data_IF_238239766878
#
_entry.id   IF_238239766878
#
_cell.length_a   1.000
_cell.length_b   1.000
_cell.length_c   1.000
_cell.angle_alpha   90.00
_cell.angle_beta   90.00
_cell.angle_gamma   90.00
#
_symmetry.space_group_name_H-M   'P 1'
#
loop_
_entity.id
_entity.type
_entity.pdbx_description
1 polymer ?
#
# COMPACT_ATOMS: atom_id res chain seq x y z
N UNK A 1 -17.55 -1.85 31.10
CA UNK A 1 -16.11 -1.55 31.21
C UNK A 1 -15.33 -0.13 30.74
N UNK A 2 -15.32 0.89 31.14
CA UNK A 2 -15.23 2.63 30.62
C UNK A 2 -14.09 1.79 29.90
N UNK A 3 -13.99 2.75 28.34
CA UNK A 3 -13.07 2.20 27.70
C UNK A 3 -12.21 3.25 27.92
N UNK A 4 -10.19 2.18 28.11
CA UNK A 4 -8.98 3.12 28.52
C UNK A 4 -9.02 3.84 27.43
N UNK A 5 -9.02 5.11 28.15
CA UNK A 5 -8.58 6.28 27.35
C UNK A 5 -7.90 5.95 25.92
N UNK A 6 -8.09 6.66 24.71
CA UNK A 6 -6.91 6.44 23.95
C UNK A 6 -7.24 5.15 23.13
N UNK A 7 -8.16 3.95 23.80
CA UNK A 7 -8.65 2.31 22.82
C UNK A 7 -8.93 2.68 21.49
N UNK A 8 -9.20 2.25 20.32
CA UNK A 8 -10.01 2.72 19.28
C UNK A 8 -10.46 1.26 18.86
N UNK A 9 -12.07 0.76 19.22
CA UNK A 9 -12.45 -0.39 19.24
C UNK A 9 -13.01 -0.76 17.64
N UNK A 10 -13.15 0.25 16.92
CA UNK A 10 -12.98 -0.05 15.82
C UNK A 10 -11.81 0.01 14.38
N UNK A 11 -11.51 -0.98 14.39
CA UNK A 11 -10.08 -1.08 13.77
C UNK A 11 -10.32 -1.63 12.52
N UNK A 12 -9.27 -0.61 11.51
CA UNK A 12 -8.98 -0.37 10.35
C UNK A 12 -8.13 -1.18 9.76
N UNK A 13 -7.22 -2.39 8.97
CA UNK A 13 -6.05 -2.39 7.95
C UNK A 13 -6.30 -2.05 6.68
N UNK A 14 -5.53 -1.42 6.75
CA UNK A 14 -5.24 -0.51 4.66
C UNK A 14 -3.84 -1.10 4.35
N UNK A 15 -4.27 -1.52 3.59
CA UNK A 15 -3.01 -2.10 2.90
C UNK A 15 -2.53 -1.72 1.08
N UNK A 16 -1.75 -1.11 0.79
CA UNK A 16 -1.24 -0.17 0.10
C UNK A 16 -1.09 -1.23 -1.28
N UNK A 17 -1.10 -0.79 -2.45
CA UNK A 17 -0.61 -0.85 -3.66
C UNK A 17 0.74 -1.04 -3.78
N UNK A 18 1.55 -1.92 -4.66
CA UNK A 18 2.85 -1.45 -4.56
C UNK A 18 3.89 -2.75 -5.29
N UNK A 19 2.85 -3.64 -6.08
CA UNK A 19 3.24 -4.72 -6.42
C UNK A 19 3.97 -6.00 -5.77
N UNK A 20 5.42 -5.63 -6.10
CA UNK A 20 6.65 -7.11 -5.36
C UNK A 20 6.80 -6.47 -3.99
N UNK A 21 6.65 -4.72 -4.29
CA UNK A 21 7.33 -3.96 -2.78
C UNK A 21 6.22 -4.32 -1.64
N UNK A 22 4.94 -5.39 -2.26
CA UNK A 22 4.08 -5.49 -0.93
C UNK A 22 4.99 -6.73 0.47
N UNK A 23 5.71 -7.24 -0.29
CA UNK A 23 6.86 -7.87 0.91
C UNK A 23 6.99 -6.89 1.98
N UNK A 24 6.89 -5.66 2.03
CA UNK A 24 7.11 -4.96 2.86
C UNK A 24 6.07 -5.18 4.26
N UNK A 25 4.98 -4.76 3.45
CA UNK A 25 3.97 -5.27 4.52
C UNK A 25 3.54 -6.57 5.27
N UNK A 26 3.86 -7.87 4.27
CA UNK A 26 4.31 -8.83 4.70
C UNK A 26 5.12 -9.20 5.92
N UNK A 27 6.13 -8.40 6.44
CA UNK A 27 7.23 -8.27 7.01
C UNK A 27 6.69 -7.08 8.30
N UNK A 28 5.88 -6.33 8.04
CA UNK A 28 5.35 -5.23 8.95
C UNK A 28 4.55 -6.17 9.76
N UNK A 29 3.73 -6.85 9.23
CA UNK A 29 2.68 -7.82 9.95
C UNK A 29 3.34 -8.94 10.61
N UNK A 30 4.71 -9.53 10.34
CA UNK A 30 5.39 -10.62 10.88
C UNK A 30 5.97 -9.87 12.31
N UNK A 31 6.15 -8.71 12.14
CA UNK A 31 6.76 -7.93 13.40
C UNK A 31 5.50 -7.33 14.28
N UNK A 32 4.49 -6.54 13.54
CA UNK A 32 3.44 -6.85 14.43
C UNK A 32 2.76 -7.86 15.34
N UNK A 33 2.32 -8.93 14.49
CA UNK A 33 1.96 -9.90 14.81
C UNK A 33 2.83 -11.47 14.99
N UNK A 34 3.46 -11.59 15.31
CA UNK A 34 4.60 -12.74 15.36
C UNK A 34 4.09 -13.95 15.64
N UNK A 35 4.39 -14.94 14.54
CA UNK A 35 3.83 -16.24 14.78
C UNK A 35 2.16 -16.35 14.70
N UNK A 36 1.46 -15.37 14.49
CA UNK A 36 -0.39 -15.30 13.83
C UNK A 36 -0.09 -16.23 12.41
N UNK A 37 -1.06 -16.73 12.33
CA UNK A 37 -1.58 -17.36 10.71
C UNK A 37 -2.51 -15.58 10.21
N UNK A 38 -3.06 -15.73 8.84
CA UNK A 38 -3.81 -14.69 8.30
C UNK A 38 -4.88 -14.58 8.92
N UNK A 39 -5.93 -15.69 9.49
CA UNK A 39 -7.16 -15.44 10.37
C UNK A 39 -7.07 -14.73 11.58
N UNK A 40 -5.85 -15.46 12.69
CA UNK A 40 -5.39 -14.60 13.63
C UNK A 40 -5.00 -13.54 13.60
N UNK A 41 -4.31 -12.98 12.35
CA UNK A 41 -3.79 -11.20 11.81
C UNK A 41 -5.24 -10.37 11.53
N UNK A 42 -6.16 -11.47 11.21
CA UNK A 42 -7.09 -10.78 10.25
C UNK A 42 -8.35 -10.74 11.53
N UNK A 43 -8.15 -11.35 12.74
CA UNK A 43 -9.06 -11.48 13.81
C UNK A 43 -8.95 -9.95 14.86
N UNK A 44 -7.64 -9.76 14.54
CA UNK A 44 -7.92 -8.09 15.38
C UNK A 44 -8.47 -6.82 14.27
N UNK A 45 -8.84 -6.70 13.31
CA UNK A 45 -9.12 -5.94 12.70
C UNK A 45 -11.11 -5.81 12.42
N UNK A 46 -11.95 -4.94 12.08
CA UNK A 46 -13.34 -5.23 11.71
C UNK A 46 -13.67 -4.53 9.99
N UNK A 47 -12.70 -4.31 9.76
CA UNK A 47 -12.51 -3.71 8.43
C UNK A 47 -11.03 -3.90 7.68
N UNK A 48 -10.95 -4.75 6.43
CA UNK A 48 -9.32 -4.57 5.45
C UNK A 48 -10.28 -3.87 4.65
N UNK A 49 -9.52 -2.88 3.91
CA UNK A 49 -9.24 -1.95 2.71
C UNK A 49 -7.66 -2.53 1.81
N UNK A 50 -8.22 -2.74 0.66
CA UNK A 50 -6.93 -3.08 -0.16
C UNK A 50 -6.82 -3.02 -1.53
N UNK A 51 -5.73 -2.23 -1.93
CA UNK A 51 -5.28 -2.06 -3.07
C UNK A 51 -3.91 -3.08 -3.75
N UNK A 52 -3.99 -3.04 -5.18
CA UNK A 52 -2.80 -3.58 -5.71
C UNK A 52 -2.24 -4.80 -5.05
N UNK A 53 -0.90 -4.49 -5.12
CA UNK A 53 -0.40 -5.67 -4.38
C UNK A 53 -1.07 -6.07 -2.84
N UNK A 54 -1.34 -5.30 -2.26
CA UNK A 54 -2.10 -5.11 -1.22
C UNK A 54 -3.52 -5.98 -0.98
N UNK A 55 -3.93 -6.63 -2.11
CA UNK A 55 -5.26 -6.78 -2.44
C UNK A 55 -4.92 -8.30 -2.58
N UNK A 56 -3.53 -8.95 -2.69
CA UNK A 56 -2.76 -10.15 -2.73
C UNK A 56 -2.46 -10.42 -1.32
N UNK A 57 -2.38 -9.73 -0.47
CA UNK A 57 -1.79 -9.48 1.02
C UNK A 57 -2.85 -10.20 1.37
N UNK A 58 -3.78 -9.55 1.62
CA UNK A 58 -5.49 -9.45 1.81
C UNK A 58 -5.77 -10.59 1.38
N UNK A 59 -5.98 -11.17 0.13
CA UNK A 59 -6.50 -12.43 0.04
C UNK A 59 -5.54 -13.62 0.59
N UNK A 60 -4.24 -13.15 0.89
CA UNK A 60 -3.47 -14.57 1.30
C UNK A 60 -3.56 -14.60 2.77
N UNK A 61 -3.66 -13.48 3.43
CA UNK A 61 -4.32 -13.74 4.85
C UNK A 61 -5.73 -14.61 5.13
N UNK A 62 -6.92 -13.91 4.18
CA UNK A 62 -8.25 -14.75 3.88
C UNK A 62 -8.22 -16.48 3.79
N UNK A 63 -6.88 -16.45 3.02
CA UNK A 63 -6.38 -17.96 2.47
C UNK A 63 -5.72 -18.60 3.74
N UNK A 64 -5.49 -17.99 5.14
CA UNK A 64 -5.06 -18.19 6.19
C UNK A 64 -3.22 -18.26 6.81
N UNK A 65 -2.68 -17.82 5.35
CA UNK A 65 -1.07 -17.93 5.16
C UNK A 65 -0.82 -16.43 6.29
N UNK A 66 0.26 -16.88 7.28
CA UNK A 66 0.99 -16.25 7.89
C UNK A 66 1.93 -15.66 7.29
N UNK A 67 1.90 -14.14 7.50
CA UNK A 67 2.82 -12.85 7.12
C UNK A 67 4.09 -13.48 6.60
N UNK A 68 4.90 -14.23 7.26
CA UNK A 68 6.04 -14.96 6.41
C UNK A 68 6.04 -15.66 5.58
N UNK A 69 4.72 -16.89 5.24
CA UNK A 69 4.63 -17.77 4.34
C UNK A 69 4.19 -15.97 3.13
N UNK A 70 3.23 -15.40 3.43
CA UNK A 70 3.20 -14.13 1.82
C UNK A 70 3.94 -13.74 1.85
N UNK A 71 5.23 -13.18 2.49
CA UNK A 71 6.20 -12.88 2.56
C UNK A 71 7.20 -13.92 1.03
N UNK A 72 7.21 -15.02 1.66
CA UNK A 72 7.42 -16.17 0.54
C UNK A 72 7.08 -15.92 -0.93
N UNK A 73 5.74 -15.82 -0.82
CA UNK A 73 5.11 -15.91 -1.65
C UNK A 73 5.52 -14.63 -2.97
N UNK A 74 6.18 -13.23 -2.11
CA UNK A 74 6.68 -12.34 -3.16
C UNK A 74 8.27 -12.76 -3.08
N UNK A 75 9.17 -13.56 -1.85
CA UNK A 75 10.70 -13.42 -2.35
C UNK A 75 11.08 -14.69 -3.40
N UNK A 76 10.01 -15.63 -3.78
CA UNK A 76 10.05 -17.13 -4.47
C UNK A 76 10.12 -15.95 -6.13
N UNK A 77 11.27 -16.31 -6.41
CA UNK A 77 11.36 -16.00 -7.80
C UNK A 77 10.44 -16.75 -8.86
N UNK A 78 9.95 -18.05 -8.72
CA UNK A 78 9.11 -18.96 -9.56
C UNK A 78 7.45 -18.31 -9.51
N UNK A 79 7.27 -17.72 -8.36
CA UNK A 79 6.15 -16.92 -7.91
C UNK A 79 5.84 -15.53 -8.61
N UNK A 80 7.53 -15.26 -8.73
CA UNK A 80 7.13 -13.78 -9.06
C UNK A 80 7.39 -13.75 -10.69
N UNK A 81 7.99 -15.02 -11.38
CA UNK A 81 7.65 -15.02 -12.58
C UNK A 81 6.57 -15.87 -13.34
N UNK A 82 5.48 -16.60 -12.16
CA UNK A 82 4.07 -16.33 -12.53
C UNK A 82 3.57 -15.04 -12.34
N UNK A 83 3.59 -14.49 -10.99
CA UNK A 83 2.18 -13.65 -11.20
C UNK A 83 2.29 -12.55 -12.01
N UNK A 84 4.09 -12.37 -12.33
CA UNK A 84 4.46 -11.19 -13.87
C UNK A 84 4.90 -12.05 -14.48
N UNK A 85 4.37 -13.04 -15.64
CA UNK A 85 4.55 -14.15 -16.39
C UNK A 85 4.31 -13.21 -17.84
N UNK A 86 5.28 -13.12 -18.61
CA UNK A 86 5.59 -12.75 -19.88
C UNK A 86 4.21 -13.09 -20.42
N UNK A 87 4.05 -12.41 -21.32
CA UNK A 87 2.83 -12.83 -23.09
C UNK A 87 3.71 -14.30 -23.58
N UNK A 88 3.23 -15.34 -24.42
CA UNK A 88 3.28 -15.92 -25.13
C UNK A 88 4.39 -15.28 -26.55
N UNK A 89 5.73 -15.52 -27.22
CA UNK A 89 6.11 -14.84 -28.25
C UNK A 89 4.82 -14.62 -29.55
N UNK A 90 3.69 -15.29 -29.39
CA UNK A 90 2.83 -15.19 -30.84
C UNK A 90 2.03 -14.33 -30.11
N UNK A 91 1.87 -14.06 -29.04
CA UNK A 91 0.44 -12.74 -29.05
C UNK A 91 1.28 -11.69 -28.63
N UNK A 92 2.84 -11.69 -28.49
CA UNK A 92 3.51 -10.43 -28.66
C UNK A 92 3.86 -9.92 -29.82
N UNK A 93 3.76 -10.84 -31.02
CA UNK A 93 3.87 -10.65 -32.56
C UNK A 93 2.59 -10.04 -33.02
N UNK A 94 1.68 -10.83 -32.67
CA UNK A 94 0.17 -10.10 -33.19
C UNK A 94 0.07 -8.63 -33.23
N UNK A 95 0.57 -8.08 -31.75
CA UNK A 95 0.32 -6.88 -31.39
C UNK A 95 1.62 -5.83 -32.01
N UNK A 96 2.79 -6.27 -32.88
CA UNK A 96 3.46 -5.65 -33.73
C UNK A 96 2.65 -5.18 -34.98
N UNK A 97 1.33 -6.14 -35.69
CA UNK A 97 0.68 -5.76 -36.62
C UNK A 97 -0.53 -4.98 -36.27
N UNK A 98 -0.73 -4.57 -35.38
CA UNK A 98 -1.56 -4.15 -35.12
C UNK A 98 -1.65 -2.28 -34.77
N UNK A 99 -0.14 -2.27 -34.91
CA UNK A 99 -0.21 -0.40 -35.43
C UNK A 99 0.27 0.41 -34.14
N UNK A 100 0.26 -0.15 -32.90
CA UNK A 100 1.33 1.24 -31.71
C UNK A 100 2.44 0.60 -31.38
N UNK A 101 3.29 1.28 -32.46
CA UNK A 101 4.60 1.72 -31.92
C UNK A 101 5.69 2.99 -32.71
N UNK A 102 6.10 3.91 -32.44
CA UNK A 102 7.30 4.84 -32.30
C UNK A 102 8.52 3.66 -32.28
N UNK A 103 9.56 3.51 -32.99
CA UNK A 103 10.79 2.59 -33.06
C UNK A 103 11.67 3.37 -31.99
N UNK A 104 11.24 4.85 -31.48
CA UNK A 104 12.57 4.97 -30.17
C UNK A 104 12.13 4.58 -28.71
N UNK A 105 10.81 4.24 -28.60
CA UNK A 105 10.16 3.93 -27.08
C UNK A 105 10.44 2.37 -26.46
N UNK A 106 11.12 1.73 -25.89
CA UNK A 106 11.34 0.72 -24.75
C UNK A 106 9.99 0.38 -24.32
N UNK A 107 9.17 0.72 -24.81
CA UNK A 107 7.64 -0.13 -24.26
C UNK A 107 7.35 -1.86 -24.25
N UNK A 108 7.73 -1.82 -22.93
CA UNK A 108 7.65 -3.46 -22.47
C UNK A 108 7.25 -4.04 -22.86
N UNK A 109 7.36 -5.52 -22.89
CA UNK A 109 6.53 -6.77 -23.09
C UNK A 109 5.23 -6.94 -22.02
N UNK A 110 3.74 -6.63 -22.19
CA UNK A 110 3.19 -6.99 -21.11
C UNK A 110 3.62 -8.31 -20.51
N UNK A 111 2.57 -8.39 -19.02
CA UNK A 111 2.25 -9.79 -18.38
C UNK A 111 1.05 -10.03 -18.93
N UNK A 112 0.88 -11.27 -18.72
CA UNK A 112 -0.47 -11.83 -18.73
C UNK A 112 -1.47 -11.80 -17.80
N UNK A 113 -2.41 -11.05 -18.03
CA UNK A 113 -3.97 -10.95 -17.14
C UNK A 113 -4.06 -12.39 -16.95
N UNK A 114 -4.41 -13.37 -17.59
CA UNK A 114 -5.47 -14.70 -17.87
C UNK A 114 -4.06 -16.02 -16.59
N UNK A 115 -2.81 -15.45 -16.95
CA UNK A 115 -1.79 -16.40 -16.16
C UNK A 115 -1.48 -15.41 -14.55
N UNK A 116 -2.07 -14.28 -14.45
CA UNK A 116 -1.85 -13.40 -13.08
C UNK A 116 -3.47 -14.66 -12.56
N UNK A 117 -4.16 -14.30 -12.93
CA UNK A 117 -5.35 -15.34 -12.40
C UNK A 117 -5.02 -16.37 -11.89
N UNK A 118 -4.27 -17.56 -12.85
CA UNK A 118 -4.15 -18.59 -12.85
C UNK A 118 -3.50 -19.03 -11.56
N UNK A 119 -2.46 -17.91 -11.73
CA UNK A 119 -1.38 -17.79 -10.30
C UNK A 119 -2.47 -17.39 -9.05
N UNK A 120 -2.85 -16.44 -9.11
CA UNK A 120 -3.91 -16.80 -7.75
C UNK A 120 -4.91 -17.75 -7.45
N UNK A 121 -5.43 -18.38 -8.18
CA UNK A 121 -6.16 -19.46 -7.97
C UNK A 121 -5.11 -20.95 -7.30
N UNK A 122 -3.81 -21.01 -7.86
CA UNK A 122 -2.90 -21.57 -7.67
C UNK A 122 -2.64 -21.62 -6.11
N UNK A 123 -2.35 -20.15 -5.30
CA UNK A 123 -1.89 -19.86 -4.17
C UNK A 123 -3.15 -19.83 -3.44
N UNK A 124 -4.42 -19.74 -3.71
CA UNK A 124 -5.78 -19.42 -3.07
C UNK A 124 -6.81 -20.68 -3.46
N UNK A 125 -5.81 -22.00 -2.88
CA UNK A 125 -6.73 -23.49 -3.30
C UNK A 125 -7.97 -23.22 -2.58
N UNK A 126 -8.05 -22.94 -1.46
CA UNK A 126 -9.31 -23.17 -0.54
C UNK A 126 -10.33 -22.34 -0.77
N UNK A 127 -10.12 -20.54 -0.50
CA UNK A 127 -11.10 -19.37 -0.59
C UNK A 127 -10.74 -18.78 -2.22
N UNK A 128 -9.58 -19.10 -3.15
CA UNK A 128 -9.64 -18.40 -4.20
C UNK A 128 -11.47 -18.31 -4.98
N UNK A 129 -11.91 -19.17 -5.14
CA UNK A 129 -12.97 -19.47 -6.09
C UNK A 129 -14.54 -19.23 -5.22
N UNK A 130 -14.23 -18.57 -3.99
CA UNK A 130 -15.57 -18.65 -2.99
C UNK A 130 -15.49 -16.52 -3.31
N UNK A 131 -17.34 -16.83 -3.50
CA UNK A 131 -17.32 -15.74 -3.84
C UNK A 131 -17.40 -14.56 -2.49
N UNK A 132 -17.04 -13.13 -2.60
CA UNK A 132 -16.91 -12.38 -1.21
C UNK A 132 -17.90 -12.37 -0.17
N UNK A 133 -19.28 -12.47 -0.99
CA UNK A 133 -20.69 -12.46 -0.28
C UNK A 133 -20.46 -13.81 0.43
N UNK A 134 -19.91 -15.11 0.11
CA UNK A 134 -20.15 -16.12 1.07
C UNK A 134 -19.20 -15.89 2.16
N UNK A 135 -17.89 -15.98 1.22
CA UNK A 135 -16.60 -15.58 1.81
C UNK A 135 -16.63 -14.50 3.43
N UNK A 136 -17.80 -13.75 3.16
CA UNK A 136 -18.18 -12.93 4.87
C UNK A 136 -18.81 -14.07 5.50
N UNK A 137 -19.34 -15.08 5.60
CA UNK A 137 -20.47 -15.79 6.44
C UNK A 137 -19.06 -16.64 6.98
N UNK A 138 -18.58 -17.60 6.04
CA UNK A 138 -17.46 -18.27 5.98
C UNK A 138 -15.98 -18.07 6.99
N UNK A 139 -15.51 -16.99 6.44
CA UNK A 139 -14.66 -16.29 7.55
C UNK A 139 -15.05 -15.65 8.56
N UNK A 140 -16.39 -15.58 8.88
CA UNK A 140 -16.47 -14.69 10.19
C UNK A 140 -16.74 -15.59 11.48
N UNK A 141 -17.28 -17.01 10.97
CA UNK A 141 -17.28 -18.04 12.08
C UNK A 141 -15.75 -18.18 12.78
N UNK A 142 -14.93 -18.23 11.99
CA UNK A 142 -13.43 -18.73 12.41
C UNK A 142 -13.06 -16.97 13.08
N UNK A 143 -12.79 -16.19 12.62
CA UNK A 143 -12.80 -14.25 13.35
C UNK A 143 -13.60 -14.85 14.72
N UNK A 144 -14.75 -14.63 14.79
CA UNK A 144 -15.53 -15.21 15.94
C UNK A 144 -15.30 -15.91 16.89
N UNK A 145 -14.72 -16.77 16.54
CA UNK A 145 -14.51 -17.69 17.52
C UNK A 145 -13.06 -17.62 18.59
N UNK A 146 -12.07 -17.01 17.33
CA UNK A 146 -10.55 -16.12 17.65
C UNK A 146 -11.28 -14.76 19.17
N UNK A 147 -12.16 -14.34 18.25
CA UNK A 147 -12.41 -12.84 18.95
C UNK A 147 -13.02 -13.34 20.54
N UNK A 148 -14.00 -14.39 20.64
CA UNK A 148 -14.41 -14.87 21.59
C UNK A 148 -13.57 -15.25 22.87
N UNK A 149 -11.79 -15.86 22.24
CA UNK A 149 -10.56 -16.38 23.11
C UNK A 149 -9.99 -14.96 23.69
N UNK A 150 -10.23 -14.10 22.66
CA UNK A 150 -9.97 -12.70 23.51
C UNK A 150 -10.44 -11.95 24.11
N UNK A 151 -12.16 -12.27 24.44
CA UNK A 151 -13.26 -11.40 25.29
C UNK A 151 -13.55 -10.24 24.68
N UNK A 152 -13.16 -10.22 23.02
CA UNK A 152 -13.63 -8.93 22.34
C UNK A 152 -14.63 -9.54 21.66
N UNK A 153 -15.38 -7.95 21.61
CA UNK A 153 -17.09 -7.83 20.85
C UNK A 153 -16.75 -8.44 19.41
N UNK A 154 -17.91 -10.15 18.89
CA UNK A 154 -17.96 -10.74 18.04
C UNK A 154 -18.89 -9.61 17.15
N UNK A 155 -17.87 -8.53 16.50
CA UNK A 155 -18.24 -7.90 15.16
C UNK A 155 -17.94 -8.98 13.77
N UNK A 156 -18.48 -8.77 12.85
CA UNK A 156 -17.91 -9.29 11.45
C UNK A 156 -17.50 -8.26 11.53
N UNK A 157 -15.92 -9.13 10.69
CA UNK A 157 -14.71 -8.34 9.62
C UNK A 157 -15.35 -8.37 8.33
N UNK A 158 -14.91 -7.02 7.78
CA UNK A 158 -15.73 -6.99 6.63
C UNK A 158 -14.30 -6.50 5.46
N UNK A 159 -14.57 -7.23 4.54
CA UNK A 159 -13.02 -6.69 3.18
C UNK A 159 -13.80 -5.97 2.12
N UNK A 160 -12.38 -5.21 1.73
CA UNK A 160 -12.86 -4.51 0.39
C UNK A 160 -11.71 -3.93 -0.29
N UNK A 161 -12.20 -5.11 -1.32
CA UNK A 161 -10.91 -4.48 -2.51
C UNK A 161 -11.34 -2.98 -3.74
N UNK A 162 -10.35 -2.57 -3.82
CA UNK A 162 -10.28 -1.21 -4.76
C UNK A 162 -10.22 -1.62 -6.17
N UNK A 163 -11.23 -1.64 -7.05
CA UNK A 163 -11.20 -1.85 -8.76
C UNK A 163 -11.10 -0.45 -9.58
N UNK A 164 -10.69 -0.28 -10.53
CA UNK A 164 -11.26 0.57 -11.90
C UNK A 164 -12.17 0.03 -12.47
N UNK A 165 -13.64 0.07 -12.44
CA UNK A 165 -14.40 -0.29 -13.44
C UNK A 165 -14.25 0.23 -14.99
N UNK A 166 -13.71 -0.28 -15.66
CA UNK A 166 -13.30 0.19 -16.87
C UNK A 166 -14.36 0.45 -18.15
N UNK A 167 -15.72 -0.14 -18.08
CA UNK A 167 -16.94 -0.06 -18.71
C UNK A 167 -17.42 0.97 -18.50
N UNK A 168 -17.32 1.47 -17.04
CA UNK A 168 -18.29 2.70 -16.32
C UNK A 168 -17.45 3.93 -16.21
N UNK A 169 -15.83 3.96 -16.09
CA UNK A 169 -15.00 5.32 -15.51
C UNK A 169 -15.51 5.11 -14.24
N UNK A 170 -15.21 4.56 -13.76
CA UNK A 170 -15.25 4.87 -12.19
C UNK A 170 -14.40 3.92 -10.91
N UNK A 171 -14.54 3.83 -10.09
CA UNK A 171 -13.85 3.29 -8.54
C UNK A 171 -14.88 2.40 -8.95
N UNK A 172 -14.76 1.02 -7.98
CA UNK A 172 -15.82 -0.01 -7.88
C UNK A 172 -14.86 -0.41 -6.37
N UNK A 173 -15.57 -0.58 -5.62
CA UNK A 173 -15.32 -0.75 -3.88
C UNK A 173 -16.00 -2.58 -4.19
N UNK A 174 -14.89 -3.80 -4.27
CA UNK A 174 -15.53 -5.38 -4.08
C UNK A 174 -15.89 -5.12 -2.49
N UNK A 175 -16.78 -5.51 -2.39
CA UNK A 175 -17.13 -5.54 -1.02
C UNK A 175 -17.37 -6.93 -1.02
N UNK A 176 -16.91 -7.60 0.52
CA UNK A 176 -17.52 -9.01 1.21
C UNK A 176 -19.07 -8.54 2.07
N UNK A 177 -18.92 -7.45 2.36
CA UNK A 177 -20.42 -7.09 3.27
C UNK A 177 -21.62 -6.11 1.71
N UNK A 178 -22.14 -7.49 0.99
CA UNK A 178 -22.68 -6.09 0.28
C UNK A 178 -24.14 -5.67 0.31
N UNK A 179 -24.43 -5.84 1.79
CA UNK A 179 -25.41 -4.82 2.90
C UNK A 179 -24.75 -3.57 3.32
N UNK A 180 -23.31 -3.29 3.04
CA UNK A 180 -22.80 -1.84 3.53
C UNK A 180 -23.85 -0.71 3.17
N UNK A 181 -23.94 0.16 3.98
CA UNK A 181 -24.73 1.19 3.40
C UNK A 181 -23.70 2.36 2.37
N UNK A 182 -22.37 2.18 2.59
CA UNK A 182 -21.65 2.78 1.12
C UNK A 182 -21.72 1.67 -0.26
N UNK A 183 -22.56 0.69 -0.03
CA UNK A 183 -22.91 0.23 -1.52
C UNK A 183 -23.66 1.06 -2.31
N UNK A 184 -23.20 1.28 -3.84
CA UNK A 184 -23.80 1.90 -4.94
C UNK A 184 -25.61 0.56 -5.24
N UNK A 185 -26.54 1.90 -5.35
CA UNK A 185 -27.72 1.29 -5.74
C UNK A 185 -27.55 1.21 -7.34
N UNK A 186 -28.54 0.02 -7.76
CA UNK A 186 -29.10 -0.86 -7.14
C UNK A 186 -28.23 -1.94 -6.55
N UNK A 187 -28.34 -2.32 -5.83
CA UNK A 187 -27.16 -3.69 -5.06
C UNK A 187 -26.97 -4.64 -5.99
N UNK A 188 -26.01 -3.99 -7.01
CA UNK A 188 -25.82 -5.82 -8.07
C UNK A 188 -25.50 -6.71 -7.05
N UNK A 189 -25.76 -8.04 -7.01
CA UNK A 189 -24.87 -9.10 -6.50
C UNK A 189 -23.59 -8.97 -7.14
N UNK A 190 -22.65 -9.05 -6.09
CA UNK A 190 -21.49 -8.91 -5.99
C UNK A 190 -20.87 -10.57 -6.18
N UNK A 191 -20.88 -10.76 -7.33
CA UNK A 191 -20.49 -12.13 -7.68
C UNK A 191 -19.13 -12.23 -7.75
N UNK A 192 -17.62 -11.22 -7.54
CA UNK A 192 -16.46 -11.22 -7.88
C UNK A 192 -16.07 -12.50 -7.23
N UNK A 193 -15.28 -13.29 -6.98
CA UNK A 193 -14.55 -14.52 -5.93
C UNK A 193 -13.45 -14.01 -5.55
N UNK A 194 -12.99 -14.17 -4.23
CA UNK A 194 -11.99 -13.60 -3.59
C UNK A 194 -10.17 -13.53 -4.99
N UNK A 195 -10.47 -14.22 -5.59
CA UNK A 195 -9.27 -14.38 -6.59
C UNK A 195 -9.59 -13.19 -7.95
N UNK A 196 -10.89 -13.34 -8.00
CA UNK A 196 -11.49 -12.39 -8.90
C UNK A 196 -11.22 -10.92 -8.65
N UNK A 197 -11.39 -10.78 -7.14
CA UNK A 197 -11.22 -9.13 -6.58
C UNK A 197 -9.92 -8.88 -6.30
N UNK A 198 -8.86 -9.96 -6.40
CA UNK A 198 -7.74 -9.41 -5.91
C UNK A 198 -6.77 -9.46 -7.54
N UNK A 199 -7.74 -10.34 -8.31
CA UNK A 199 -7.17 -10.02 -9.71
C UNK A 199 -7.50 -8.70 -10.32
N UNK A 200 -8.89 -7.95 -10.06
CA UNK A 200 -8.99 -6.97 -10.40
C UNK A 200 -8.16 -5.74 -9.94
N UNK A 201 -8.44 -6.03 -8.57
CA UNK A 201 -7.70 -4.85 -8.04
C UNK A 201 -6.07 -4.82 -8.05
N UNK A 202 -5.39 -5.66 -8.61
CA UNK A 202 -3.93 -5.78 -9.20
C UNK A 202 -3.50 -6.10 -10.43
N UNK A 203 -4.98 -5.27 -11.39
CA UNK A 203 -4.33 -5.15 -12.75
C UNK A 203 -3.99 -4.31 -13.36
N UNK A 204 -2.54 -4.04 -13.14
CA UNK A 204 -2.53 -2.25 -13.95
C UNK A 204 -2.80 -2.02 -15.09
N UNK A 205 -2.80 -1.12 -15.86
CA UNK A 205 -2.70 -0.83 -17.25
C UNK A 205 -1.60 -0.55 -17.84
N UNK A 206 -1.52 0.21 -18.86
CA UNK A 206 -0.27 0.80 -19.92
C UNK A 206 0.89 -0.65 -20.42
N UNK A 207 1.46 -0.86 -19.33
CA UNK A 207 3.01 -1.33 -19.54
C UNK A 207 3.13 -2.71 -18.94
N UNK A 208 2.27 -3.10 -17.49
CA UNK A 208 2.13 -3.74 -16.65
C UNK A 208 1.43 -5.35 -17.73
N UNK A 209 0.53 -5.16 -17.47
CA UNK A 209 -0.72 -6.06 -18.17
C UNK A 209 -1.07 -5.91 -19.52
N UNK A 210 -1.69 -7.47 -20.52
CA UNK A 210 -2.53 -7.21 -21.45
C UNK A 210 -3.32 -6.80 -21.87
N UNK A 211 -4.67 -6.91 -20.76
CA UNK A 211 -5.97 -6.54 -20.63
C UNK A 211 -6.48 -6.72 -19.61
N UNK A 212 -7.74 -6.20 -19.57
CA UNK A 212 -8.33 -5.90 -18.45
C UNK A 212 -8.85 -7.31 -17.11
N UNK A 213 -8.51 -7.53 -16.35
CA UNK A 213 -9.43 -8.62 -15.94
C UNK A 213 -11.14 -8.51 -16.15
N UNK A 214 -11.66 -9.61 -16.56
CA UNK A 214 -12.55 -9.98 -16.98
C UNK A 214 -13.30 -11.09 -16.54
N UNK A 215 -15.12 -10.59 -15.63
CA UNK A 215 -15.24 -11.29 -15.29
C UNK A 215 -16.52 -10.59 -14.98
N UNK A 216 -18.25 -11.64 -14.68
CA UNK A 216 -19.43 -11.30 -14.99
C UNK A 216 -19.33 -9.78 -15.84
N UNK A 217 -19.25 -10.17 -17.02
CA UNK A 217 -19.24 -9.55 -18.14
C UNK A 217 -19.12 -8.30 -17.87
N UNK A 218 -18.09 -7.49 -16.98
CA UNK A 218 -17.51 -6.65 -16.84
C UNK A 218 -16.52 -6.68 -16.84
N UNK A 219 -15.27 -5.63 -17.06
CA UNK A 219 -14.01 -5.23 -17.39
C UNK A 219 -13.65 -4.77 -16.15
N UNK A 220 -11.96 -4.88 -15.42
CA UNK A 220 -11.37 -4.08 -14.03
C UNK A 220 -10.06 -3.81 -14.43
N UNK A 221 -9.70 -2.52 -13.75
CA UNK A 221 -7.99 -2.30 -13.64
C UNK A 221 -7.95 -2.20 -12.38
N UNK A 222 -6.40 -1.93 -12.10
CA UNK A 222 -5.87 -1.79 -10.74
C UNK A 222 -6.80 -0.73 -10.01
N UNK A 223 -7.41 -0.98 -8.80
CA UNK A 223 -7.64 0.36 -7.86
C UNK A 223 -6.68 1.78 -7.63
N UNK A 224 -5.94 1.21 -7.99
CA UNK A 224 -4.37 2.28 -7.84
C UNK A 224 -4.98 3.49 -8.84
N UNK A 225 -5.97 3.34 -10.08
CA UNK A 225 -6.44 4.25 -11.16
C UNK A 225 -7.45 5.13 -10.92
N UNK A 226 -7.59 5.04 -9.38
CA UNK A 226 -9.43 5.50 -9.40
C UNK A 226 -8.65 6.44 -7.80
N UNK A 227 -6.65 6.32 -7.74
CA UNK A 227 -6.38 7.21 -6.69
C UNK A 227 -6.26 6.69 -5.13
N UNK A 228 -6.66 5.58 -5.53
CA UNK A 228 -7.05 4.90 -3.90
C UNK A 228 -5.73 3.77 -3.62
N UNK A 229 -4.67 4.12 -4.48
CA UNK A 229 -3.65 3.24 -3.89
C UNK A 229 -3.29 2.89 -3.03
N UNK A 230 -3.12 4.09 -1.68
CA UNK A 230 -3.05 3.82 -0.68
C UNK A 230 -4.99 3.84 -0.07
N UNK A 231 -6.00 2.40 0.26
CA UNK A 231 -7.49 2.67 0.55
C UNK A 231 -7.73 2.85 1.79
N UNK A 232 -7.06 4.05 2.84
CA UNK A 232 -7.23 4.29 4.06
C UNK A 232 -8.49 5.37 3.88
N UNK A 233 -8.44 5.89 3.14
CA UNK A 233 -9.89 6.69 2.78
C UNK A 233 -10.82 6.34 2.34
N UNK A 234 -11.54 4.46 1.42
CA UNK A 234 -12.30 3.96 0.99
C UNK A 234 -12.47 3.24 2.56
N UNK A 235 -11.39 2.78 3.69
CA UNK A 235 -11.73 2.14 4.86
C UNK A 235 -12.35 3.01 5.85
N UNK A 236 -11.79 4.37 5.93
CA UNK A 236 -12.65 5.36 6.74
C UNK A 236 -14.18 5.77 6.58
N UNK A 237 -14.53 6.01 5.20
CA UNK A 237 -15.72 6.25 4.09
C UNK A 237 -16.32 5.23 4.70
N UNK A 238 -16.42 3.34 4.32
CA UNK A 238 -16.78 2.79 5.13
C UNK A 238 -17.51 2.40 6.20
N UNK A 239 -16.03 2.65 6.82
CA UNK A 239 -16.49 2.38 8.62
C UNK A 239 -17.57 3.57 8.97
N UNK A 240 -17.33 5.20 8.39
CA UNK A 240 -18.51 6.20 9.10
C UNK A 240 -19.71 5.49 8.27
N UNK A 241 -19.83 5.05 7.33
CA UNK A 241 -21.14 4.94 6.48
C UNK A 241 -22.01 3.85 7.16
N UNK A 242 -21.05 2.73 8.26
CA UNK A 242 -21.64 1.98 8.83
C UNK A 242 -22.16 2.55 9.96
N UNK A 243 -21.97 3.76 10.47
CA UNK A 243 -22.60 4.36 11.77
C UNK A 243 -21.65 4.72 13.01
N UNK A 244 -20.30 3.71 12.62
CA UNK A 244 -19.01 3.82 13.32
C UNK A 244 -18.52 5.42 13.98
N UNK A 245 -18.76 5.43 15.24
CA UNK A 245 -18.27 6.91 16.28
C UNK A 245 -16.95 7.22 15.56
N UNK A 246 -16.36 8.50 15.03
CA UNK A 246 -15.31 9.05 14.52
C UNK A 246 -14.37 8.46 15.72
N UNK A 247 -14.23 8.53 16.89
CA UNK A 247 -14.07 8.65 17.96
C UNK A 247 -13.39 7.35 18.46
N UNK A 248 -13.88 6.26 17.56
CA UNK A 248 -14.39 4.70 18.44
C UNK A 248 -13.37 4.13 16.73
N UNK A 249 -12.76 4.95 15.52
CA UNK A 249 -12.30 4.50 14.19
C UNK A 249 -10.78 4.24 14.41
N UNK A 250 -9.61 3.41 14.80
CA UNK A 250 -8.48 3.07 14.72
C UNK A 250 -8.17 3.03 13.51
N UNK A 251 -7.18 3.15 12.69
CA UNK A 251 -6.17 2.77 11.43
C UNK A 251 -4.67 2.14 11.40
N UNK A 252 -4.18 0.93 11.01
CA UNK A 252 -3.34 0.66 10.82
C UNK A 252 -3.36 0.84 8.75
N UNK A 253 -2.62 1.78 8.78
CA UNK A 253 -2.11 1.75 7.60
C UNK A 253 -0.82 1.31 6.97
N UNK A 254 -0.61 0.15 5.65
CA UNK A 254 0.59 -0.58 5.72
C UNK A 254 0.93 -0.32 4.75
N UNK A 255 2.12 0.61 3.82
CA UNK A 255 2.66 0.68 2.23
C UNK A 255 3.61 -0.04 2.10
N UNK A 256 3.95 0.42 0.85
CA UNK A 256 4.66 -0.60 0.04
C UNK A 256 5.75 0.24 -0.50
N UNK A 257 6.93 1.00 0.42
CA UNK A 257 7.48 2.16 0.58
C UNK A 257 6.88 4.03 -0.54
N UNK A 258 7.94 4.78 -0.40
CA UNK A 258 7.34 5.60 -0.94
C UNK A 258 8.42 6.39 -1.18
N UNK A 259 8.89 7.04 -2.55
CA UNK A 259 10.20 7.79 -2.72
C UNK A 259 9.84 9.53 -2.75
N UNK A 260 11.33 9.95 -2.20
CA UNK A 260 10.82 11.81 -1.20
C UNK A 260 12.07 11.97 -1.63
N UNK A 261 12.01 12.65 -2.80
CA UNK A 261 13.66 13.21 -3.31
C UNK A 261 13.79 14.42 -3.66
N UNK A 262 14.62 15.29 -3.39
CA UNK A 262 14.92 16.70 -3.29
C UNK A 262 15.33 17.10 -4.99
N UNK A 263 14.95 17.90 -5.23
CA UNK A 263 14.85 18.31 -6.68
C UNK A 263 16.71 18.87 -6.95
N UNK A 264 16.96 18.15 -7.90
CA UNK A 264 17.99 18.63 -8.95
C UNK A 264 18.43 19.68 -8.87
N UNK A 265 19.76 20.38 -7.81
CA UNK A 265 19.97 22.06 -7.76
C UNK A 265 19.30 22.42 -6.53
N UNK A 266 19.15 21.34 -5.36
CA UNK A 266 18.73 22.03 -4.23
C UNK A 266 19.92 22.33 -3.15
N UNK A 267 19.94 23.19 -2.61
CA UNK A 267 21.42 23.98 -1.78
C UNK A 267 22.05 22.51 -0.91
N UNK A 268 22.94 22.42 -1.23
CA UNK A 268 23.59 21.59 -0.28
C UNK A 268 23.56 19.79 -0.53
N UNK A 269 22.67 19.78 -0.90
CA UNK A 269 22.32 18.10 -1.87
C UNK A 269 22.98 17.66 -2.79
N UNK A 270 24.00 16.71 -2.65
CA UNK A 270 24.49 16.05 -4.04
C UNK A 270 23.37 15.74 -5.14
N UNK A 271 23.61 16.25 -6.08
CA UNK A 271 22.99 15.99 -7.41
C UNK A 271 22.49 14.34 -7.32
N UNK A 272 23.95 13.56 -7.16
CA UNK A 272 23.28 12.04 -7.21
C UNK A 272 22.29 11.58 -6.15
N UNK A 273 21.80 12.17 -5.11
CA UNK A 273 21.07 12.27 -4.34
C UNK A 273 19.23 12.45 -4.63
N UNK A 274 19.48 13.32 -5.34
CA UNK A 274 18.09 14.23 -6.23
C UNK A 274 17.58 13.51 -6.90
N UNK A 275 16.04 13.90 -7.01
CA UNK A 275 15.17 13.73 -8.65
C UNK A 275 15.62 14.10 -9.30
N UNK A 276 15.95 13.36 -10.70
CA UNK A 276 16.42 13.81 -12.15
C UNK A 276 15.25 15.01 -12.50
N UNK A 277 15.59 16.11 -13.22
CA UNK A 277 14.61 16.55 -13.95
C UNK A 277 14.29 15.78 -14.75
N UNK A 278 12.65 15.70 -14.89
CA UNK A 278 12.21 15.15 -15.75
C UNK A 278 12.39 15.74 -16.95
N UNK A 279 12.24 14.52 -18.33
CA UNK A 279 12.63 15.01 -19.80
C UNK A 279 10.81 15.03 -20.08
N UNK A 280 10.81 16.63 -20.67
CA UNK A 280 9.47 16.94 -21.24
C UNK A 280 9.19 16.52 -22.59
N UNK A 281 8.03 16.05 -23.13
CA UNK A 281 7.40 15.43 -24.04
C UNK A 281 6.64 14.35 -23.89
N UNK A 282 5.39 14.67 -24.95
CA UNK A 282 4.14 13.52 -24.87
C UNK A 282 4.65 12.18 -24.39
N UNK A 283 5.67 11.39 -24.81
CA UNK A 283 5.74 10.10 -24.33
C UNK A 283 6.36 9.82 -23.11
N UNK A 284 7.37 10.82 -22.06
CA UNK A 284 7.67 10.67 -20.83
C UNK A 284 6.82 11.42 -19.95
N UNK A 285 5.79 12.58 -20.54
CA UNK A 285 5.08 12.85 -19.82
C UNK A 285 3.67 11.92 -20.14
N UNK A 286 2.78 11.17 -20.42
CA UNK A 286 2.11 9.93 -20.74
C UNK A 286 2.53 8.65 -19.31
N UNK A 287 4.07 8.39 -19.61
CA UNK A 287 4.50 7.62 -18.50
C UNK A 287 3.99 8.67 -17.31
N UNK A 288 4.91 9.57 -17.01
CA UNK A 288 4.56 10.37 -15.43
C UNK A 288 3.06 10.30 -15.15
N UNK A 289 2.26 10.43 -15.91
CA UNK A 289 0.56 10.57 -15.72
C UNK A 289 0.40 9.44 -15.22
N UNK A 290 0.52 8.07 -15.67
CA UNK A 290 0.25 6.73 -15.61
C UNK A 290 0.76 6.59 -14.34
N UNK A 291 2.44 7.04 -13.94
CA UNK A 291 2.92 6.84 -12.60
C UNK A 291 2.13 7.86 -11.35
N UNK A 292 1.62 8.93 -12.44
CA UNK A 292 1.04 9.92 -10.85
C UNK A 292 -0.19 9.64 -10.21
N UNK A 293 -1.40 9.03 -11.59
CA UNK A 293 -2.49 8.17 -11.32
C UNK A 293 -1.80 7.08 -10.17
N UNK A 294 -1.46 6.36 -10.41
CA UNK A 294 -0.86 5.19 -9.14
C UNK A 294 -0.62 5.22 -8.25
N UNK A 295 0.67 6.05 -8.39
CA UNK A 295 1.23 6.76 -7.20
C UNK A 295 0.40 7.90 -6.98
N UNK A 296 -0.48 7.51 -5.77
CA UNK A 296 -1.65 8.56 -5.33
C UNK A 296 -0.62 9.85 -4.71
N UNK A 297 -0.79 10.84 -4.45
CA UNK A 297 0.48 11.98 -4.93
C UNK A 297 0.57 11.52 -3.16
N UNK A 298 1.55 11.37 -2.76
CA UNK A 298 1.90 11.09 -1.09
C UNK A 298 1.19 11.66 -0.42
N UNK A 299 0.49 11.38 0.58
CA UNK A 299 -0.27 11.47 1.97
C UNK A 299 -1.63 12.08 1.84
N UNK A 300 -2.11 12.74 0.60
CA UNK A 300 -3.63 12.97 0.46
C UNK A 300 -4.52 12.06 1.39
N UNK A 301 -4.43 11.06 1.34
CA UNK A 301 -5.67 10.18 1.48
C UNK A 301 -5.50 9.69 2.89
N UNK A 302 -4.30 9.87 3.89
CA UNK A 302 -3.58 9.38 5.02
C UNK A 302 -4.42 10.93 5.87
N UNK A 303 -3.92 11.97 5.09
CA UNK A 303 -4.16 13.18 5.63
C UNK A 303 -6.05 13.75 5.67
N UNK A 304 -6.44 13.25 4.68
CA UNK A 304 -8.20 13.60 4.34
C UNK A 304 -8.61 12.80 5.46
N UNK A 305 -8.36 11.35 5.55
CA UNK A 305 -8.72 10.32 6.45
C UNK A 305 -8.51 10.87 7.93
N UNK A 306 -7.47 11.29 8.26
CA UNK A 306 -6.95 12.29 9.50
C UNK A 306 -7.91 13.19 10.63
N UNK A 307 -8.16 13.72 9.29
CA UNK A 307 -9.16 15.27 9.65
C UNK A 307 -10.89 14.14 9.84
N UNK A 308 -10.82 13.59 8.81
CA UNK A 308 -12.00 13.21 8.96
C UNK A 308 -12.82 12.47 10.68
N UNK A 309 -11.21 11.75 10.93
CA UNK A 309 -11.52 11.22 12.22
C UNK A 309 -11.11 12.12 13.73
N UNK A 310 -11.53 13.67 13.00
CA UNK A 310 -11.18 14.45 13.55
C UNK A 310 -10.20 14.40 14.19
N UNK A 311 -9.02 14.46 13.77
CA UNK A 311 -7.87 14.75 14.05
C UNK A 311 -7.26 15.85 14.11
N UNK A 312 -6.14 16.35 15.20
CA UNK A 312 -6.01 17.80 15.12
C UNK A 312 -4.58 18.17 14.32
N UNK A 313 -4.10 19.28 13.87
CA UNK A 313 -3.25 19.98 13.37
C UNK A 313 -1.65 20.45 14.61
N UNK A 314 -0.98 20.49 14.13
CA UNK A 314 -0.08 21.57 14.99
C UNK A 314 -0.37 22.62 14.56
N UNK A 315 0.30 23.81 15.69
CA UNK A 315 -0.48 24.99 15.53
C UNK A 315 0.85 25.96 15.07
N UNK A 316 1.99 25.14 14.99
CA UNK A 316 3.52 25.73 14.60
C UNK A 316 4.68 24.71 14.38
N UNK A 317 5.74 24.54 13.66
CA UNK A 317 6.49 23.61 13.64
C UNK A 317 7.10 23.25 14.69
N UNK A 318 6.69 24.23 15.88
CA UNK A 318 7.81 23.78 17.32
C UNK A 318 6.63 22.57 17.88
N UNK A 319 5.55 22.75 17.41
CA UNK A 319 4.72 21.73 17.91
C UNK A 319 4.67 20.25 17.35
N UNK A 320 5.41 20.24 16.07
CA UNK A 320 5.61 18.92 15.18
C UNK A 320 6.78 17.78 15.74
N UNK A 321 6.40 16.65 15.65
CA UNK A 321 5.45 16.26 14.86
C UNK A 321 3.94 15.77 16.06
N UNK A 322 3.05 16.33 15.99
CA UNK A 322 1.64 16.31 16.11
C UNK A 322 1.46 14.34 15.95
N UNK A 323 1.35 13.89 17.30
CA UNK A 323 1.02 12.70 17.01
C UNK A 323 -0.26 11.75 17.39
N UNK A 324 -1.27 12.92 17.96
CA UNK A 324 -2.42 12.56 18.80
C UNK A 324 -3.95 12.41 17.43
N UNK A 325 -3.12 11.17 16.72
CA UNK A 325 -3.90 10.65 15.17
C UNK A 325 -4.47 9.29 15.47
N UNK A 326 -5.85 9.03 14.86
CA UNK A 326 -5.88 7.97 15.17
C UNK A 326 -5.82 6.53 13.79
N UNK A 327 -4.84 7.53 13.06
CA UNK A 327 -4.21 6.60 12.08
C UNK A 327 -2.39 6.56 12.22
N UNK A 328 -2.28 5.16 12.25
CA UNK A 328 -0.73 4.93 12.40
C UNK A 328 -0.55 4.70 11.01
N UNK A 329 0.40 5.31 10.38
CA UNK A 329 1.35 5.31 8.68
C UNK A 329 2.24 4.34 8.97
N UNK A 330 2.45 3.29 8.74
CA UNK A 330 3.66 2.70 8.30
C UNK A 330 4.48 2.06 6.88
N UNK A 331 5.44 2.77 6.73
CA UNK A 331 5.74 2.84 5.38
C UNK A 331 6.77 3.46 5.38
N UNK A 332 8.20 2.51 5.08
CA UNK A 332 9.53 2.93 4.55
C UNK A 332 9.53 4.30 3.49
N UNK A 333 10.51 5.16 3.70
CA UNK A 333 10.51 6.55 2.84
C UNK A 333 11.53 6.32 2.11
N UNK A 334 12.16 6.49 0.83
CA UNK A 334 13.36 6.51 0.11
C UNK A 334 13.61 7.73 0.16
N UNK A 335 14.74 8.15 0.73
CA UNK A 335 14.90 9.60 0.87
C UNK A 335 16.13 9.64 1.18
N UNK A 336 17.07 11.04 1.30
CA UNK A 336 18.52 10.95 1.60
C UNK A 336 18.28 11.24 2.57
N UNK A 337 18.85 11.30 3.76
CA UNK A 337 19.42 12.03 5.29
C UNK A 337 20.59 12.76 5.45
N UNK A 338 20.42 13.46 6.64
CA UNK A 338 21.78 14.22 7.45
C UNK A 338 22.87 13.25 8.27
N UNK A 339 23.83 12.70 7.98
CA UNK A 339 24.91 12.14 8.74
C UNK A 339 25.09 13.22 9.77
N UNK A 340 24.73 12.71 10.75
CA UNK A 340 24.89 13.37 12.35
C UNK A 340 26.42 13.38 12.60
N UNK A 341 27.21 12.39 12.10
CA UNK A 341 28.83 12.83 12.32
C UNK A 341 29.31 13.96 11.63
N UNK A 342 28.95 14.16 10.36
CA UNK A 342 29.67 15.13 9.10
C UNK A 342 28.40 16.44 8.86
N UNK A 343 26.91 15.86 9.61
CA UNK A 343 26.32 16.87 9.34
C UNK A 343 25.86 17.33 7.44
N UNK A 344 26.43 16.62 6.58
CA UNK A 344 26.53 16.16 5.17
C UNK A 344 25.11 15.31 4.91
N UNK A 345 24.69 15.58 3.57
CA UNK A 345 23.31 14.73 3.22
C UNK A 345 24.20 13.63 2.25
N UNK A 346 23.19 12.22 2.73
CA UNK A 346 24.04 11.23 2.18
C UNK A 346 23.11 10.21 2.40
N UNK A 347 23.35 8.60 1.36
CA UNK A 347 22.74 7.86 1.55
C UNK A 347 22.62 7.04 2.82
N UNK A 348 21.10 6.56 3.54
CA UNK A 348 21.46 5.90 4.52
C UNK A 348 22.45 4.86 4.76
N UNK A 349 23.14 4.67 6.00
CA UNK A 349 24.01 4.17 6.67
C UNK A 349 23.94 2.77 5.99
N UNK A 350 24.97 2.28 5.27
CA UNK A 350 25.60 1.10 4.59
C UNK A 350 24.82 1.44 3.33
N UNK A 351 24.46 1.76 2.98
CA UNK A 351 23.82 2.01 1.42
C UNK A 351 25.38 3.10 0.45
N UNK A 352 25.18 2.51 -0.97
CA UNK A 352 25.78 3.34 -1.40
C UNK A 352 24.67 3.93 -2.52
N UNK A 353 25.82 4.91 -3.05
CA UNK A 353 24.46 6.02 -4.09
C UNK A 353 24.23 5.21 -5.24
N UNK A 354 25.05 4.49 -5.22
CA UNK A 354 23.73 3.40 -6.72
C UNK A 354 22.89 2.60 -6.20
N UNK A 355 23.40 1.95 -5.35
CA UNK A 355 21.86 0.93 -4.36
C UNK A 355 20.90 2.04 -4.22
N UNK A 356 20.91 3.02 -3.84
CA UNK A 356 20.16 4.54 -3.09
C UNK A 356 19.49 4.87 -4.64
N UNK A 357 20.06 4.85 -5.64
CA UNK A 357 19.12 5.13 -6.75
C UNK A 357 18.65 3.93 -7.41
N UNK A 358 19.16 3.09 -7.22
CA UNK A 358 18.28 1.62 -7.63
C UNK A 358 16.78 1.47 -7.33
N UNK A 359 17.32 1.71 -5.58
CA UNK A 359 16.11 1.48 -5.22
C UNK A 359 14.65 2.49 -5.57
N UNK A 360 15.42 3.81 -5.63
CA UNK A 360 14.38 4.84 -5.48
C UNK A 360 14.19 5.08 -7.49
N UNK A 361 14.53 4.14 -8.19
CA UNK A 361 14.15 4.28 -9.67
C UNK A 361 13.38 2.87 -9.89
N UNK A 362 13.10 2.11 -8.84
CA UNK A 362 12.59 0.67 -9.22
C UNK A 362 11.49 0.48 -9.69
N UNK A 363 10.77 0.04 -10.36
CA UNK A 363 9.59 -0.45 -10.61
C UNK A 363 9.26 -1.33 -9.85
N UNK A 364 7.41 -1.02 -9.61
CA UNK A 364 7.00 -1.96 -8.27
C UNK A 364 6.80 -2.97 -9.02
N UNK A 365 7.19 -3.54 -10.23
CA UNK A 365 6.66 -5.33 -10.58
C UNK A 365 8.50 -5.79 -10.82
N UNK A 366 9.27 -5.09 -10.16
CA UNK A 366 10.29 -5.94 -9.58
C UNK A 366 10.80 -7.40 -9.62
N UNK A 367 11.42 -8.17 -11.05
CA UNK A 367 11.31 -9.39 -10.90
C UNK A 367 12.81 -9.58 -10.36
N UNK A 368 13.53 -9.25 -10.77
CA UNK A 368 15.55 -9.49 -10.38
C UNK A 368 15.45 -10.29 -8.85
N UNK A 369 16.05 -11.05 -8.66
CA UNK A 369 16.55 -11.29 -7.21
C UNK A 369 17.26 -10.04 -6.58
N UNK A 370 18.23 -9.77 -7.12
CA UNK A 370 19.24 -8.36 -6.82
C UNK A 370 18.26 -6.76 -6.46
N UNK A 371 17.01 -7.11 -6.88
CA UNK A 371 16.19 -5.64 -6.80
C UNK A 371 15.35 -6.28 -5.57
N UNK A 372 14.99 -7.19 -5.55
CA UNK A 372 13.93 -8.20 -4.29
C UNK A 372 14.67 -7.58 -3.06
N UNK A 373 16.03 -7.77 -3.05
CA UNK A 373 17.16 -8.31 -2.16
C UNK A 373 17.29 -6.76 -1.52
N UNK A 374 17.48 -5.61 -2.99
CA UNK A 374 17.57 -4.61 -1.91
C UNK A 374 16.15 -3.98 -1.74
N UNK A 375 14.47 -4.63 -1.90
CA UNK A 375 13.51 -4.28 -1.04
C UNK A 375 13.84 -4.35 0.16
N UNK A 376 14.33 -5.70 0.13
CA UNK A 376 14.23 -6.49 2.00
C UNK A 376 15.20 -6.06 2.99
N UNK A 377 16.33 -5.43 1.97
CA UNK A 377 17.46 -4.59 2.82
C UNK A 377 16.64 -2.99 3.33
N UNK A 378 16.13 -2.45 2.28
CA UNK A 378 15.29 -1.24 2.76
C UNK A 378 14.08 -1.78 4.05
N UNK A 379 13.39 -2.78 4.18
CA UNK A 379 12.57 -3.10 4.67
C UNK A 379 13.62 -3.52 6.35
N UNK A 380 14.21 -3.89 6.03
CA UNK A 380 15.34 -4.65 7.55
C UNK A 380 15.36 -3.39 8.00
N UNK A 381 16.24 -2.55 7.41
CA UNK A 381 16.33 -1.18 8.06
C UNK A 381 15.76 -0.04 8.94
N UNK A 382 14.37 -0.38 7.66
CA UNK A 382 13.26 0.64 7.79
C UNK A 382 12.37 0.09 9.66
N UNK A 383 12.60 -1.12 9.74
CA UNK A 383 12.02 -1.75 10.92
C UNK A 383 13.04 -1.66 11.89
N UNK A 384 14.33 -1.22 12.01
CA UNK A 384 15.61 -0.77 13.04
C UNK A 384 15.48 0.52 13.04
N UNK A 385 15.07 1.52 12.18
CA UNK A 385 14.88 2.92 12.19
C UNK A 385 15.88 3.64 11.30
N UNK A 386 16.76 2.42 10.76
CA UNK A 386 17.75 3.48 10.16
C UNK A 386 17.12 3.82 8.45
N UNK A 387 15.76 4.07 8.53
CA UNK A 387 15.24 4.47 7.28
C UNK A 387 14.13 5.33 8.22
N UNK A 388 13.69 6.47 7.31
CA UNK A 388 12.56 6.89 7.91
C UNK A 388 11.59 6.81 7.59
N UNK A 389 10.00 6.28 8.73
CA UNK A 389 8.38 6.47 8.53
C UNK A 389 7.96 7.31 7.60
N UNK A 390 6.89 7.25 6.63
CA UNK A 390 6.17 7.76 6.50
C UNK A 390 5.29 8.47 7.18
N UNK A 391 5.28 9.92 7.24
CA UNK A 391 4.07 10.60 8.44
C UNK A 391 2.85 10.26 7.17
N UNK A 392 1.68 10.74 8.48
CA UNK A 392 0.22 10.81 8.10
C UNK A 392 0.25 12.09 7.04
N UNK A 393 1.53 12.96 7.40
CA UNK A 393 1.17 14.34 6.16
C UNK A 393 2.79 14.73 6.82
N UNK A 394 3.47 14.94 5.59
CA UNK A 394 4.86 15.75 5.16
C UNK A 394 5.14 16.96 5.14
N UNK A 395 6.70 17.55 5.21
CA UNK A 395 6.80 18.77 4.72
C UNK A 395 6.94 18.47 3.68
N UNK A 396 6.53 19.72 2.78
CA UNK A 396 7.15 19.18 1.09
C UNK A 396 8.23 20.21 0.84
N UNK A 397 9.25 20.99 1.76
CA UNK A 397 10.16 21.72 1.76
C UNK A 397 11.38 20.86 1.84
N UNK A 398 12.28 21.08 1.37
CA UNK A 398 14.03 20.76 1.10
C UNK A 398 14.40 21.94 1.44
N UNK A 399 13.93 22.55 2.82
CA UNK A 399 14.90 24.07 3.08
C UNK A 399 16.19 23.98 4.21
N UNK A 400 16.81 24.61 4.11
CA UNK A 400 17.85 24.52 5.16
C UNK A 400 17.72 25.26 6.49
N UNK A 401 17.96 25.16 7.82
CA UNK A 401 17.68 25.56 8.79
C UNK A 401 18.22 27.09 8.42
N UNK A 402 17.03 27.90 9.23
CA UNK A 402 16.95 29.36 8.88
C UNK A 402 18.35 29.49 10.02
N UNK A 403 18.99 30.85 9.47
CA UNK A 403 20.03 31.45 10.47
C UNK A 403 19.58 31.52 12.19
N UNK A 404 18.07 31.81 12.18
CA UNK A 404 17.63 32.43 13.18
C UNK A 404 17.65 31.33 14.30
N UNK A 405 17.48 29.95 13.76
CA UNK A 405 17.54 28.95 14.48
C UNK A 405 18.70 27.89 14.46
N UNK A 406 20.10 27.99 14.77
CA UNK A 406 20.62 27.05 14.80
C UNK A 406 21.14 25.21 15.63
N UNK A 407 19.52 25.31 15.42
CA UNK A 407 19.20 23.69 16.22
C UNK A 407 19.01 22.78 15.28
N UNK A 408 19.87 21.97 14.40
CA UNK A 408 20.12 20.46 14.14
C UNK A 408 19.95 21.13 12.27
N UNK A 409 20.46 20.69 11.50
CA UNK A 409 19.59 20.58 9.97
C UNK A 409 18.79 19.29 9.95
N UNK A 410 18.17 19.31 9.38
CA UNK A 410 17.39 17.90 9.87
C UNK A 410 15.86 17.74 8.91
N UNK A 411 16.09 16.73 8.62
CA UNK A 411 14.91 15.92 7.91
C UNK A 411 14.04 15.37 8.88
N UNK A 412 14.94 15.37 10.20
CA UNK A 412 13.39 15.35 11.25
C UNK A 412 12.31 16.32 11.19
N UNK A 413 12.55 17.67 10.75
CA UNK A 413 11.49 18.55 10.28
C UNK A 413 10.22 18.12 9.17
N UNK A 414 10.71 17.34 8.28
CA UNK A 414 9.51 16.67 7.53
C UNK A 414 8.48 16.05 8.13
N UNK A 415 8.22 15.49 9.54
CA UNK A 415 7.38 14.72 9.62
C UNK A 415 6.03 15.94 10.49
N UNK A 416 4.95 16.51 10.20
CA UNK A 416 4.08 17.52 11.06
C UNK A 416 2.87 16.44 11.73
N UNK A 417 2.33 15.35 10.80
CA UNK A 417 1.60 14.62 11.75
C UNK A 417 1.63 13.12 11.88
N UNK A 418 1.47 12.16 12.55
CA UNK A 418 2.18 11.12 13.16
C UNK A 418 3.14 10.71 13.13
N UNK A 419 4.13 9.42 12.77
CA UNK A 419 4.96 9.37 13.76
C UNK A 419 6.48 8.89 12.48
N UNK A 420 7.39 9.58 12.68
CA UNK A 420 8.98 9.40 11.94
C UNK A 420 9.47 8.05 12.16
N UNK A 421 9.55 7.59 12.86
CA UNK A 421 10.27 6.23 12.97
C UNK A 421 9.51 5.03 13.02
N UNK A 422 9.71 3.58 12.62
CA UNK A 422 9.18 2.66 12.82
C UNK A 422 8.74 2.23 14.31
N UNK A 423 9.14 2.33 14.85
CA UNK A 423 9.71 1.90 16.13
C UNK A 423 8.45 2.59 17.44
N UNK A 424 8.20 3.69 16.72
CA UNK A 424 7.14 5.03 17.69
C UNK A 424 5.64 4.45 16.75
N UNK A 425 5.84 4.06 15.24
CA UNK A 425 4.34 4.07 14.91
C UNK A 425 3.71 2.81 15.10
N UNK A 426 4.93 1.43 15.63
CA UNK A 426 4.45 0.53 16.23
C UNK A 426 4.03 0.59 18.09
N UNK A 427 4.48 1.48 18.84
CA UNK A 427 3.85 1.40 20.11
C UNK A 427 2.71 2.11 19.30
N UNK A 428 2.84 3.34 18.85
CA UNK A 428 1.30 4.19 18.49
C UNK A 428 -0.02 2.64 18.42
N UNK A 429 0.89 2.17 17.59
CA UNK A 429 -0.71 0.84 17.17
C UNK A 429 -0.85 0.04 18.04
N UNK A 430 0.01 -0.53 19.06
CA UNK A 430 0.08 -1.26 20.44
C UNK A 430 -0.67 -0.12 21.52
N UNK A 431 -0.87 0.91 21.50
CA UNK A 431 -1.54 1.77 22.18
C UNK A 431 -2.72 1.68 21.71
N UNK A 432 -3.58 2.24 20.31
CA UNK A 432 -4.37 2.32 19.74
C UNK A 432 -5.07 0.92 19.90
N UNK A 433 -4.58 -0.24 19.82
CA UNK A 433 -4.82 -1.57 19.61
C UNK A 433 -5.01 -2.05 21.10
N UNK A 434 -4.69 -1.91 22.13
CA UNK A 434 -4.50 -2.39 23.64
C UNK A 434 -6.20 -2.26 24.15
#
# INVERSE_FOLDING_TARGET
MEAKSGTKPFRILSLDGGGTFALIQARALDDLFPGENGHQVLSHFDLVSACSGGSIVAAALIEGYSPREIFALFDNPANRHALFGRLPWYRSLLQLLTGVFSPTSAVGHRFSTDGKLAFLHRILPQMGTTSLHNLHGVLNDSIAALRKQREEPGRPTSFLFVTYDFDRDRARMMRSDVTSPAASFPHRQQRATLAQAAHASSTAPINWFDKPAEFDGSRFWDGAMTGYNNPVLAGVVEAIAMGVPRHDIGVLSLGTSTVFLPECGSEGIPDALCRPRASTGFLPELVKVGKTIIADPPDAHTFIAHLMLDGGLPADVSCCPYTDTAIVRMNPVIQPIIDRTTGLWSAPAGWSVDDFRRIADMDISARRQEDVDLIKRLCDGWLRDDWHNQPVRGCGIWAEPSSDSPGLPNTDRLCEVGHRWYSDAKSAWTALSA
#
